data_IF_898651235019
#
_entry.id   IF_898651235019
#
_cell.length_a   1.000
_cell.length_b   1.000
_cell.length_c   1.000
_cell.angle_alpha   90.00
_cell.angle_beta   90.00
_cell.angle_gamma   90.00
#
_symmetry.space_group_name_H-M   'P 1'
#
loop_
_entity.id
_entity.type
_entity.pdbx_description
1 polymer ?
#
# COMPACT_ATOMS: atom_id res chain seq x y z
N UNK A 1 -12.35 -19.42 29.12
CA UNK A 1 -11.33 -19.71 29.06
C UNK A 1 -10.62 -20.12 27.56
N UNK A 2 -10.41 -19.34 26.84
CA UNK A 2 -10.45 -19.37 24.96
C UNK A 2 -8.88 -18.86 24.75
N UNK A 3 -7.44 -19.55 25.35
CA UNK A 3 -6.34 -18.56 25.63
C UNK A 3 -5.49 -19.72 24.90
N UNK A 4 -5.94 -20.89 23.85
CA UNK A 4 -5.06 -21.56 22.86
C UNK A 4 -5.03 -21.41 21.86
N UNK A 5 -5.72 -20.82 21.20
CA UNK A 5 -5.09 -20.07 19.25
C UNK A 5 -4.60 -19.16 19.24
N UNK A 6 -4.19 -18.51 20.10
CA UNK A 6 -3.69 -17.39 19.88
C UNK A 6 -2.47 -17.21 19.24
N UNK A 7 -1.29 -17.84 19.71
CA UNK A 7 0.04 -18.10 19.24
C UNK A 7 -0.19 -18.78 18.22
N UNK A 8 -0.80 -19.82 17.24
CA UNK A 8 -0.42 -20.24 16.25
C UNK A 8 -1.23 -19.17 15.19
N UNK A 9 -2.05 -17.79 15.46
CA UNK A 9 -2.35 -17.18 14.98
C UNK A 9 -1.59 -15.67 14.32
N UNK A 10 -0.97 -15.89 15.70
CA UNK A 10 0.16 -14.79 15.53
C UNK A 10 1.67 -15.11 14.59
N UNK A 11 2.09 -16.51 15.09
CA UNK A 11 2.56 -16.73 13.58
C UNK A 11 2.53 -16.99 12.58
N UNK A 12 1.43 -17.83 12.01
CA UNK A 12 0.50 -17.53 10.43
C UNK A 12 0.50 -15.91 10.45
N UNK A 13 -0.04 -14.71 11.24
CA UNK A 13 0.06 -13.38 10.67
C UNK A 13 1.77 -12.79 10.49
N UNK A 14 2.00 -13.13 11.12
CA UNK A 14 3.72 -13.23 11.27
C UNK A 14 4.40 -13.29 9.51
N UNK A 15 4.06 -14.77 9.12
CA UNK A 15 4.07 -15.62 7.86
C UNK A 15 3.73 -14.67 6.63
N UNK A 16 2.29 -14.46 6.89
CA UNK A 16 1.83 -13.72 5.65
C UNK A 16 2.28 -12.51 5.80
N UNK A 17 2.59 -11.46 6.84
CA UNK A 17 3.30 -10.13 6.54
C UNK A 17 4.40 -10.15 5.84
N UNK A 18 5.83 -11.24 6.33
CA UNK A 18 6.51 -11.50 5.64
C UNK A 18 6.42 -12.24 4.39
N UNK A 19 5.28 -12.57 3.99
CA UNK A 19 5.42 -13.03 2.56
C UNK A 19 5.24 -11.79 1.68
N UNK A 20 4.19 -11.10 2.16
CA UNK A 20 3.87 -10.03 1.33
C UNK A 20 5.06 -8.60 1.34
N UNK A 21 5.98 -8.78 2.12
CA UNK A 21 7.08 -8.34 2.53
C UNK A 21 7.73 -8.95 1.10
N UNK A 22 8.03 -10.11 1.17
CA UNK A 22 9.31 -10.50 -0.11
C UNK A 22 8.38 -10.20 -1.36
N UNK A 23 7.75 -10.75 -1.61
CA UNK A 23 6.56 -10.38 -2.90
C UNK A 23 6.89 -8.20 -3.26
N UNK A 24 7.12 -7.91 -1.95
CA UNK A 24 6.90 -6.20 -2.64
C UNK A 24 8.29 -6.29 -2.61
N UNK A 25 9.33 -6.69 -2.09
CA UNK A 25 10.70 -6.56 -2.54
C UNK A 25 11.20 -7.33 -3.82
N UNK A 26 10.62 -8.38 -4.24
CA UNK A 26 10.49 -9.08 -5.84
C UNK A 26 10.21 -7.88 -6.67
N UNK A 27 8.94 -7.18 -6.48
CA UNK A 27 8.17 -6.33 -7.20
C UNK A 27 8.86 -5.02 -7.45
N UNK A 28 9.59 -4.53 -6.36
CA UNK A 28 10.49 -3.39 -6.46
C UNK A 28 11.57 -3.63 -7.44
N UNK A 29 11.60 -4.82 -7.57
CA UNK A 29 13.64 -5.27 -8.06
C UNK A 29 12.90 -5.59 -9.73
N UNK A 30 12.08 -5.85 -9.92
CA UNK A 30 11.17 -6.07 -11.16
C UNK A 30 11.06 -4.57 -11.97
N UNK A 31 10.22 -4.06 -11.31
CA UNK A 31 10.06 -2.67 -11.99
C UNK A 31 11.08 -1.75 -11.89
N UNK A 32 12.07 -1.72 -10.95
CA UNK A 32 13.49 -1.11 -11.44
C UNK A 32 14.00 -1.98 -12.70
N UNK A 33 14.12 -2.71 -12.81
CA UNK A 33 14.58 -3.59 -14.33
C UNK A 33 14.22 -3.48 -15.07
N UNK A 34 13.14 -3.06 -15.23
CA UNK A 34 11.56 -2.67 -16.41
C UNK A 34 12.22 -1.27 -16.42
N UNK A 35 12.64 -0.40 -15.21
CA UNK A 35 12.85 1.10 -15.58
C UNK A 35 14.05 1.19 -16.42
N UNK A 36 15.15 0.44 -15.98
CA UNK A 36 16.22 0.58 -16.97
C UNK A 36 16.57 -0.08 -17.78
N UNK A 37 15.36 -0.44 -18.28
CA UNK A 37 15.24 -1.53 -19.65
C UNK A 37 15.03 -0.28 -20.87
N UNK A 38 15.60 0.23 -21.44
CA UNK A 38 15.58 1.97 -22.31
C UNK A 38 14.61 1.83 -23.55
N UNK A 39 14.47 0.18 -23.79
CA UNK A 39 13.10 -0.04 -24.86
C UNK A 39 11.79 -0.55 -24.32
N UNK A 40 11.63 -0.96 -23.38
CA UNK A 40 10.67 -1.95 -22.19
C UNK A 40 9.88 -0.76 -21.95
N UNK A 41 9.93 0.76 -21.05
CA UNK A 41 9.69 1.21 -20.56
C UNK A 41 8.22 2.21 -21.30
N UNK A 42 8.77 2.61 -22.50
CA UNK A 42 7.20 2.85 -23.50
C UNK A 42 5.99 1.98 -23.46
N UNK A 43 6.38 0.77 -22.98
CA UNK A 43 5.27 -0.23 -23.20
C UNK A 43 4.58 -0.53 -21.78
N UNK A 44 5.43 -0.48 -20.96
CA UNK A 44 5.25 -0.25 -19.53
C UNK A 44 4.42 1.01 -18.92
N UNK A 45 5.01 1.72 -19.47
CA UNK A 45 4.44 3.32 -18.90
C UNK A 45 2.68 3.02 -19.55
N UNK A 46 2.13 2.27 -20.46
CA UNK A 46 1.07 2.28 -20.56
C UNK A 46 0.12 1.29 -19.46
N UNK A 47 0.85 0.70 -18.29
CA UNK A 47 0.37 0.19 -17.12
C UNK A 47 1.06 0.91 -15.83
N UNK A 48 2.69 1.71 -15.94
CA UNK A 48 2.93 1.55 -14.61
C UNK A 48 3.26 3.21 -14.40
N UNK A 49 2.51 3.68 -13.25
CA UNK A 49 2.26 4.79 -13.05
C UNK A 49 3.98 5.85 -12.79
N UNK A 50 3.43 6.96 -13.39
CA UNK A 50 4.94 8.16 -13.34
C UNK A 50 5.39 8.24 -11.81
N UNK A 51 4.82 7.17 -11.02
CA UNK A 51 5.21 6.98 -9.58
C UNK A 51 6.58 6.28 -9.88
N UNK A 52 6.42 5.21 -10.75
CA UNK A 52 7.47 4.54 -10.44
C UNK A 52 9.15 5.22 -10.93
N UNK A 53 8.92 5.86 -12.11
CA UNK A 53 10.11 6.85 -12.61
C UNK A 53 10.70 7.97 -11.38
N UNK A 54 9.39 8.69 -10.62
CA UNK A 54 10.16 9.69 -9.91
C UNK A 54 10.55 8.66 -9.16
N UNK A 55 10.26 7.68 -8.31
CA UNK A 55 11.10 6.76 -7.29
C UNK A 55 11.89 6.09 -7.23
N UNK A 56 11.99 5.40 -8.87
CA UNK A 56 13.47 5.12 -8.83
C UNK A 56 14.78 6.65 -9.54
N UNK A 57 14.04 7.81 -9.66
CA UNK A 57 14.55 8.95 -9.95
C UNK A 57 15.70 9.33 -8.47
N UNK A 58 14.66 8.87 -7.60
CA UNK A 58 15.20 9.22 -6.01
C UNK A 58 15.43 8.21 -5.30
N UNK A 59 15.68 7.06 -5.30
CA UNK A 59 15.91 6.13 -4.80
C UNK A 59 16.10 4.60 -5.46
N UNK A 60 17.07 3.85 -4.98
CA UNK A 60 17.86 2.56 -5.47
C UNK A 60 16.81 1.78 -4.95
N UNK A 61 16.43 0.75 -5.45
CA UNK A 61 16.09 -0.71 -5.03
C UNK A 61 16.45 -1.08 -3.37
N UNK A 62 17.20 -0.51 -2.77
CA UNK A 62 18.67 -1.36 -1.60
C UNK A 62 17.62 -0.21 -0.78
N UNK A 63 17.77 1.11 -0.95
CA UNK A 63 17.23 2.02 0.06
C UNK A 63 15.83 1.62 -0.06
N UNK A 64 14.96 1.82 -0.69
CA UNK A 64 13.29 1.05 -0.78
C UNK A 64 12.93 -0.22 -0.05
N UNK A 65 13.91 -1.10 -0.53
CA UNK A 65 14.10 -2.48 0.76
C UNK A 65 14.01 -1.78 2.50
N UNK A 66 15.15 -0.90 2.83
CA UNK A 66 15.23 -0.79 4.12
C UNK A 66 14.25 -0.55 4.37
N UNK A 67 13.63 0.68 3.74
CA UNK A 67 12.58 1.32 4.07
C UNK A 67 11.50 0.28 4.78
N UNK A 68 10.94 -0.91 3.43
CA UNK A 68 10.02 -1.33 4.52
C UNK A 68 10.11 -2.55 5.13
N UNK A 69 11.63 -2.72 5.94
CA UNK A 69 11.63 -3.15 6.96
C UNK A 69 11.46 -2.33 8.22
N UNK A 70 11.09 -1.28 8.45
CA UNK A 70 10.61 -0.27 9.15
C UNK A 70 9.24 -0.13 9.84
N UNK A 71 8.87 0.11 11.43
CA UNK A 71 7.72 -0.50 11.78
C UNK A 71 6.69 0.11 11.12
N UNK A 72 6.76 1.06 10.47
CA UNK A 72 5.83 2.30 10.01
C UNK A 72 5.68 2.37 8.26
N UNK A 73 4.52 2.05 7.93
CA UNK A 73 4.57 2.29 5.90
C UNK A 73 4.24 4.04 6.10
N UNK A 74 5.05 4.65 5.39
CA UNK A 74 4.61 6.04 4.41
C UNK A 74 3.81 5.42 3.31
N UNK A 75 3.26 6.55 2.28
CA UNK A 75 2.98 6.51 1.72
C UNK A 75 3.51 5.74 0.47
N UNK A 76 4.55 5.69 -0.03
CA UNK A 76 5.54 5.35 -0.70
C UNK A 76 5.43 4.05 -0.57
N UNK A 77 5.39 3.02 1.08
CA UNK A 77 5.72 1.63 0.79
C UNK A 77 4.23 1.30 0.91
N UNK A 78 2.98 2.00 0.99
CA UNK A 78 1.61 1.51 1.42
C UNK A 78 1.44 1.19 -0.55
N UNK A 79 1.89 2.30 -1.33
CA UNK A 79 1.48 2.22 -2.84
C UNK A 79 2.23 1.05 -3.22
N UNK A 80 3.72 0.52 -2.74
CA UNK A 80 4.33 -0.75 -3.26
C UNK A 80 3.17 -1.84 -2.69
N UNK A 81 2.79 -1.93 -1.70
CA UNK A 81 2.16 -3.26 -1.34
C UNK A 81 0.88 -3.22 -1.89
N UNK A 82 0.58 -2.00 -1.85
CA UNK A 82 -1.14 -2.09 -2.76
C UNK A 82 -0.63 -2.53 -4.64
N UNK A 83 -0.33 -1.85 -5.09
CA UNK A 83 0.31 -2.49 -6.39
C UNK A 83 0.97 -4.32 -6.28
N UNK A 84 1.67 -4.66 -5.43
CA UNK A 84 1.91 -5.82 -5.39
C UNK A 84 1.11 -6.38 -5.62
N UNK A 85 0.17 -6.77 -4.35
CA UNK A 85 -1.28 -7.41 -3.90
C UNK A 85 -2.46 -7.12 -5.39
N UNK A 86 -2.25 -5.96 -6.15
CA UNK A 86 -2.92 -5.66 -7.59
C UNK A 86 -4.72 -5.26 -6.36
N UNK A 87 -4.42 -5.09 -5.52
CA UNK A 87 -5.62 -3.92 -4.69
C UNK A 87 -5.70 -2.07 -4.83
N UNK A 88 -6.49 -1.57 -4.22
CA UNK A 88 -6.74 -0.18 -4.07
C UNK A 88 -7.00 -0.10 -2.79
N UNK A 89 -6.32 0.97 -1.76
CA UNK A 89 -6.26 1.19 -0.39
C UNK A 89 -7.46 2.63 -0.84
N UNK A 90 -8.88 2.58 0.50
CA UNK A 90 -9.32 3.32 0.61
C UNK A 90 -9.20 3.86 1.93
N UNK A 91 -8.81 5.21 2.01
CA UNK A 91 -8.43 5.69 3.79
C UNK A 91 -9.79 6.65 3.87
N UNK A 92 -10.13 6.62 5.09
CA UNK A 92 -11.38 7.80 5.51
C UNK A 92 -10.04 8.23 6.56
N UNK A 93 -9.91 9.49 6.76
CA UNK A 93 -9.68 10.20 7.07
C UNK A 93 -10.41 10.77 8.64
N UNK A 94 -10.05 10.14 10.10
CA UNK A 94 -10.66 9.97 11.17
C UNK A 94 -10.08 10.94 11.89
N UNK A 95 -8.84 11.37 11.60
CA UNK A 95 -8.04 12.37 12.41
C UNK A 95 -8.42 13.73 12.30
N UNK A 96 -8.96 14.02 13.88
CA UNK A 96 -9.82 15.67 14.38
C UNK A 96 -8.92 16.12 13.85
N UNK A 97 -8.59 17.40 12.72
CA UNK A 97 -8.08 18.29 12.75
C UNK A 97 -9.15 19.38 13.11
N UNK A 98 -8.92 20.25 14.17
CA UNK A 98 -9.71 21.34 14.93
C UNK A 98 -10.25 22.65 14.01
N UNK A 99 -10.46 22.74 12.58
CA UNK A 99 -10.59 23.41 11.62
C UNK A 99 -11.93 23.60 11.64
N UNK A 100 -13.29 24.38 12.27
CA UNK A 100 -13.99 24.99 11.92
C UNK A 100 -15.46 24.76 10.37
N UNK A 101 -14.03 23.77 9.71
CA UNK A 101 -14.89 23.88 8.52
C UNK A 101 -15.77 22.10 8.59
N UNK A 102 -17.09 22.02 7.73
CA UNK A 102 -17.59 20.86 7.97
C UNK A 102 -17.13 19.89 8.15
N UNK A 103 -17.51 18.73 8.96
CA UNK A 103 -16.74 18.19 9.31
C UNK A 103 -17.33 16.44 8.15
N UNK A 104 -16.41 16.99 7.09
CA UNK A 104 -16.04 15.86 5.26
C UNK A 104 -15.23 15.15 5.98
N UNK A 105 -15.50 13.78 6.14
CA UNK A 105 -13.95 12.69 6.43
C UNK A 105 -13.41 13.06 5.08
N UNK A 106 -12.45 13.12 5.45
CA UNK A 106 -11.09 13.42 4.37
C UNK A 106 -11.00 11.41 3.11
N UNK A 107 -11.44 11.32 1.99
CA UNK A 107 -11.25 10.67 1.13
C UNK A 107 -9.86 10.23 0.53
N UNK A 108 -8.95 9.38 1.11
CA UNK A 108 -7.65 9.23 -0.18
C UNK A 108 -7.55 8.01 -0.51
N UNK A 109 -7.20 7.64 -2.20
CA UNK A 109 -6.82 6.06 -2.53
C UNK A 109 -5.41 6.05 -2.26
N UNK A 110 -4.79 4.97 -2.51
CA UNK A 110 -3.68 4.34 -3.14
C UNK A 110 -3.93 2.91 -4.01
N UNK A 111 -3.55 3.14 -4.90
CA UNK A 111 -3.02 4.39 -5.38
C UNK A 111 -3.76 5.28 -5.92
N UNK A 112 -3.49 6.38 -6.08
CA UNK A 112 -4.33 7.82 -6.31
C UNK A 112 -4.62 7.59 -7.80
N UNK A 113 -3.95 7.31 -8.91
CA UNK A 113 -4.24 6.90 -10.36
C UNK A 113 -5.85 6.30 -10.32
N UNK A 114 -6.05 6.94 -11.11
CA UNK A 114 -7.82 6.90 -11.81
C UNK A 114 -7.93 5.69 -12.91
N UNK A 115 -6.94 5.21 -13.30
CA UNK A 115 -6.55 4.68 -14.90
C UNK A 115 -7.71 3.42 -14.38
N UNK A 116 -8.82 3.02 -15.97
CA UNK A 116 -9.60 1.90 -15.77
C UNK A 116 -8.99 0.69 -14.95
N UNK A 117 -8.04 0.05 -15.17
CA UNK A 117 -7.39 -1.08 -14.87
C UNK A 117 -7.18 -0.84 -13.26
N UNK A 118 -6.92 0.20 -12.56
CA UNK A 118 -6.61 0.50 -10.96
C UNK A 118 -8.26 0.81 -10.67
N UNK A 119 -8.99 1.24 -11.25
CA UNK A 119 -10.45 1.08 -10.85
C UNK A 119 -10.90 -0.18 -10.69
N UNK A 120 -10.08 -0.84 -11.64
CA UNK A 120 -10.98 -2.38 -11.12
C UNK A 120 -10.41 -3.13 -9.91
N UNK A 121 -9.56 -3.16 -9.77
CA UNK A 121 -8.68 -3.11 -8.61
C UNK A 121 -9.76 -3.79 -7.48
N UNK A 122 -9.68 -4.46 -6.12
CA UNK A 122 -10.38 -4.76 -5.33
C UNK A 122 -10.14 -3.68 -4.13
N UNK A 123 -11.06 -2.99 -3.34
CA UNK A 123 -10.90 -1.82 -2.73
C UNK A 123 -11.00 -2.67 -1.16
N UNK A 124 -9.91 -2.32 -0.56
CA UNK A 124 -10.07 -2.34 1.07
C UNK A 124 -10.16 -1.06 1.39
N UNK A 125 -11.37 -0.80 2.36
CA UNK A 125 -11.28 0.25 3.01
C UNK A 125 -10.88 0.25 4.31
N UNK A 126 -9.79 1.15 5.09
CA UNK A 126 -9.56 1.28 5.98
C UNK A 126 -9.88 3.24 6.91
N UNK A 127 -10.35 2.79 7.87
CA UNK A 127 -10.21 4.02 9.22
C UNK A 127 -8.59 4.91 9.51
N UNK A 128 -8.65 5.79 9.02
CA UNK A 128 -7.15 6.31 9.74
C UNK A 128 -7.31 7.12 10.54
N UNK A 129 -6.89 6.66 11.85
CA UNK A 129 -7.03 7.74 13.03
C UNK A 129 -5.93 8.64 13.31
N UNK A 130 -5.18 8.00 12.57
CA UNK A 130 -3.55 8.69 12.93
C UNK A 130 -2.68 8.15 11.34
N UNK A 131 -1.26 9.21 11.77
CA UNK A 131 -0.61 8.52 10.94
C UNK A 131 -0.21 6.93 10.57
N UNK A 132 -0.53 6.74 11.47
CA UNK A 132 -0.15 4.84 11.70
C UNK A 132 -0.80 3.85 12.25
N UNK A 133 -2.00 4.26 12.48
CA UNK A 133 -3.19 3.06 12.97
C UNK A 133 -4.22 3.12 12.23
N UNK A 134 -4.36 2.30 11.19
CA UNK A 134 -5.17 2.05 10.12
C UNK A 134 -6.02 1.01 10.95
N UNK A 135 -7.53 1.20 10.80
CA UNK A 135 -8.87 0.10 11.50
C UNK A 135 -9.30 -0.37 10.21
N UNK A 136 -9.52 -1.69 9.95
CA UNK A 136 -10.24 -2.00 9.13
C UNK A 136 -11.85 -2.61 9.39
N UNK A 137 -12.73 -1.60 9.12
CA UNK A 137 -14.35 -1.42 9.20
C UNK A 137 -14.84 -2.67 8.91
N UNK A 138 -15.44 -3.36 10.29
CA UNK A 138 -16.20 -4.55 10.00
C UNK A 138 -17.25 -4.02 9.55
N UNK A 139 -17.88 -4.42 8.27
CA UNK A 139 -19.28 -3.79 8.25
C UNK A 139 -20.17 -5.36 8.93
N UNK A 140 -20.43 -5.86 9.80
CA UNK A 140 -22.01 -5.92 10.33
C UNK A 140 -22.91 -5.95 9.28
N UNK A 141 -23.25 -6.84 8.13
CA UNK A 141 -24.41 -6.04 7.21
C UNK A 141 -25.82 -6.76 8.25
N UNK A 142 -26.58 -5.82 8.41
CA UNK A 142 -28.11 -5.80 8.79
C UNK A 142 -28.68 -6.21 7.54
#
# INVERSE_FOLDING_TARGET
QHGVNGLDDELIERRCVEAIRLLTLLWIVHCFERTEAAGEWRQWQQHSSVFYAELFGNSNPRQLIQCLYNSQLSNIEMMLVADTLRIRLELLDCSCDDSDDEWKLARSFIPHDTTGEIIARPTLTFLKFNHYNLIYPLYHGI
#
